data_IF_216520549949
#
_entry.id   IF_216520549949
#
_cell.length_a   1.000
_cell.length_b   1.000
_cell.length_c   1.000
_cell.angle_alpha   90.00
_cell.angle_beta   90.00
_cell.angle_gamma   90.00
#
_symmetry.space_group_name_H-M   'P 1'
#
loop_
_entity.id
_entity.type
_entity.pdbx_description
1 polymer ?
#
# COMPACT_ATOMS: atom_id res chain seq x y z
N UNK A 1 19.61 -7.04 0.24
CA UNK A 1 19.87 -7.10 -1.57
C UNK A 1 18.56 -6.41 -1.78
N UNK A 2 18.43 -5.53 -2.68
CA UNK A 2 17.36 -4.99 -3.47
C UNK A 2 16.61 -6.02 -3.89
N UNK A 3 15.55 -6.63 -3.68
CA UNK A 3 14.64 -7.28 -4.09
C UNK A 3 14.07 -6.95 -5.86
N UNK A 4 14.68 -7.63 -6.76
CA UNK A 4 13.85 -7.26 -8.18
C UNK A 4 12.85 -8.34 -8.62
N UNK A 5 11.49 -7.99 -8.69
CA UNK A 5 10.57 -8.58 -9.16
C UNK A 5 10.81 -8.98 -10.68
N UNK A 6 10.12 -9.77 -11.01
CA UNK A 6 9.70 -10.56 -12.53
C UNK A 6 9.28 -10.23 -13.54
N UNK A 7 9.35 -9.23 -14.26
CA UNK A 7 8.29 -8.70 -15.15
C UNK A 7 8.41 -10.03 -16.42
N UNK A 8 8.62 -11.13 -16.11
CA UNK A 8 8.15 -12.22 -17.38
C UNK A 8 6.97 -12.83 -16.19
N UNK A 9 6.52 -12.39 -15.24
CA UNK A 9 5.40 -12.60 -14.83
C UNK A 9 4.76 -12.01 -14.33
N UNK A 10 2.98 -11.68 -14.67
CA UNK A 10 2.28 -10.67 -14.29
C UNK A 10 2.29 -10.18 -12.02
N UNK A 11 2.21 -9.15 -13.05
CA UNK A 11 2.43 -8.27 -11.41
C UNK A 11 0.82 -8.17 -10.58
N UNK A 12 0.37 -7.73 -9.70
CA UNK A 12 -1.17 -7.33 -9.39
C UNK A 12 -0.41 -6.69 -8.20
N UNK A 13 -0.87 -5.14 -8.62
CA UNK A 13 -0.35 -4.23 -7.29
C UNK A 13 -1.40 -3.78 -6.91
N UNK A 14 -1.84 -3.81 -5.25
CA UNK A 14 -3.04 -3.73 -4.53
C UNK A 14 -3.05 -2.53 -3.64
N UNK A 15 -4.17 -1.19 -3.61
CA UNK A 15 -3.86 -0.34 -2.94
C UNK A 15 -3.92 -0.20 -1.54
N UNK A 16 -4.14 1.05 -0.65
CA UNK A 16 -4.89 0.93 0.72
C UNK A 16 -5.67 0.12 1.19
N UNK A 17 -5.48 -0.88 1.88
CA UNK A 17 -6.45 -1.41 2.65
C UNK A 17 -6.83 -1.16 3.97
N UNK A 18 -6.23 -0.32 5.00
CA UNK A 18 -7.14 0.14 5.98
C UNK A 18 -7.83 -0.68 6.83
N UNK A 19 -7.30 -2.11 7.22
CA UNK A 19 -8.45 -2.79 7.93
C UNK A 19 -9.53 -3.24 7.70
N UNK A 20 -9.88 -3.11 6.12
CA UNK A 20 -10.81 -3.64 4.76
C UNK A 20 -10.78 -4.81 5.11
N UNK A 21 -10.79 -6.34 5.56
CA UNK A 21 -10.57 -7.60 5.47
C UNK A 21 -11.46 -7.66 4.12
N UNK A 22 -12.78 -7.68 4.54
CA UNK A 22 -13.76 -8.01 3.84
C UNK A 22 -13.49 -7.72 2.02
N UNK A 23 -13.50 -7.04 1.92
CA UNK A 23 -12.98 -5.99 0.66
C UNK A 23 -12.04 -6.86 0.46
N UNK A 24 -10.60 -6.64 0.86
CA UNK A 24 -9.31 -7.29 0.55
C UNK A 24 -9.74 -8.79 -0.11
N UNK A 25 -10.67 -9.63 0.87
CA UNK A 25 -10.73 -11.18 0.56
C UNK A 25 -11.48 -11.30 -0.94
N UNK A 26 -12.67 -10.44 -1.39
CA UNK A 26 -13.58 -10.43 -2.18
C UNK A 26 -12.23 -9.78 -3.35
N UNK A 27 -11.77 -8.74 -3.35
CA UNK A 27 -10.74 -8.03 -3.90
C UNK A 27 -9.85 -9.73 -4.71
N UNK A 28 -9.04 -10.35 -3.91
CA UNK A 28 -8.26 -11.24 -4.65
C UNK A 28 -9.06 -12.57 -4.71
N UNK A 29 -10.14 -12.66 -4.46
CA UNK A 29 -11.23 -13.44 -5.29
C UNK A 29 -11.75 -13.50 -6.45
N UNK A 30 -11.77 -12.01 -6.82
CA UNK A 30 -11.97 -11.35 -8.04
C UNK A 30 -10.39 -11.31 -9.13
N UNK A 31 -9.67 -11.15 -8.59
CA UNK A 31 -8.73 -11.18 -9.42
C UNK A 31 -8.29 -12.93 -9.94
N UNK A 32 -8.59 -14.01 -9.04
CA UNK A 32 -8.20 -15.45 -8.68
C UNK A 32 -6.83 -15.21 -9.10
N UNK A 33 -5.60 -14.83 -8.25
CA UNK A 33 -4.43 -15.61 -8.92
C UNK A 33 -3.92 -16.45 -9.13
N UNK A 34 -2.72 -16.51 -10.19
CA UNK A 34 -2.29 -17.74 -10.35
C UNK A 34 -0.79 -17.99 -9.13
N UNK A 35 -1.01 -19.32 -8.99
CA UNK A 35 0.65 -19.28 -7.91
C UNK A 35 1.83 -18.81 -8.28
N UNK A 36 2.09 -18.28 -9.31
CA UNK A 36 3.84 -17.63 -10.03
C UNK A 36 3.22 -16.50 -10.21
N UNK A 37 2.06 -16.20 -10.57
CA UNK A 37 1.73 -14.25 -10.15
C UNK A 37 2.36 -13.45 -8.66
N UNK A 38 3.00 -12.45 -8.98
CA UNK A 38 3.15 -11.68 -8.03
C UNK A 38 2.52 -10.67 -7.55
N UNK A 39 2.23 -10.39 -6.23
CA UNK A 39 1.27 -9.97 -5.69
C UNK A 39 1.95 -8.78 -5.20
N UNK A 40 1.86 -7.30 -5.27
CA UNK A 40 2.48 -6.15 -4.57
C UNK A 40 1.64 -5.59 -3.52
N UNK A 41 1.17 -5.23 -2.20
CA UNK A 41 0.72 -4.71 -1.14
C UNK A 41 1.36 -3.29 -1.33
N UNK A 42 0.86 -2.01 -1.66
CA UNK A 42 1.60 -0.80 -1.45
C UNK A 42 1.38 0.11 -0.30
N UNK A 43 1.15 -0.73 0.79
CA UNK A 43 1.06 -0.25 2.04
C UNK A 43 -0.04 0.29 2.80
N UNK A 44 -0.23 0.67 4.20
CA UNK A 44 -1.60 1.09 4.87
C UNK A 44 -2.57 -0.06 4.91
N UNK A 45 -2.04 -1.12 5.65
CA UNK A 45 -2.69 -2.00 5.74
C UNK A 45 -3.74 -2.37 6.94
N UNK A 46 -3.11 -1.24 8.12
CA UNK A 46 -3.73 -0.94 9.49
C UNK A 46 -4.49 0.23 9.41
N UNK A 47 -4.78 0.12 10.37
CA UNK A 47 -5.61 2.41 11.15
C UNK A 47 -6.91 2.47 10.08
N UNK A 48 -7.68 3.26 11.00
CA UNK A 48 -8.90 3.40 10.59
C UNK A 48 -10.05 2.77 9.85
N UNK A 49 -10.06 1.49 9.34
CA UNK A 49 -10.84 0.18 9.64
C UNK A 49 -10.69 -0.46 10.64
N UNK A 50 -11.91 -1.40 11.13
CA UNK A 50 -11.78 -2.00 12.43
C UNK A 50 -10.75 -3.40 12.38
N UNK A 51 -10.46 -3.89 11.26
CA UNK A 51 -10.00 -5.22 11.44
C UNK A 51 -8.79 -5.50 10.79
N UNK A 52 -7.57 -4.15 11.37
CA UNK A 52 -6.19 -4.33 11.16
C UNK A 52 -5.46 -5.51 11.37
N UNK A 53 -5.87 -6.19 12.25
CA UNK A 53 -5.26 -7.11 12.98
C UNK A 53 -5.67 -8.36 11.75
N UNK A 54 -7.03 -8.59 11.52
CA UNK A 54 -7.46 -9.89 10.47
C UNK A 54 -6.74 -9.32 9.14
N UNK A 55 -6.66 -7.97 8.75
CA UNK A 55 -6.04 -8.30 7.17
C UNK A 55 -4.58 -8.53 7.43
N UNK A 56 -3.56 -8.70 8.80
CA UNK A 56 -2.64 -8.65 8.95
C UNK A 56 -2.14 -10.34 8.95
N UNK A 57 -2.98 -11.24 9.21
CA UNK A 57 -3.42 -12.59 9.46
C UNK A 57 -3.62 -12.77 8.16
N UNK A 58 -4.08 -12.24 7.42
CA UNK A 58 -4.93 -13.01 5.65
C UNK A 58 -3.50 -12.63 4.97
N UNK A 59 -2.85 -12.11 5.29
CA UNK A 59 -1.54 -11.46 3.95
C UNK A 59 -0.41 -12.17 4.46
N UNK A 60 -0.15 -12.48 5.96
CA UNK A 60 0.34 -13.81 6.13
C UNK A 60 0.27 -14.86 5.42
N UNK A 61 -0.77 -14.98 5.47
CA UNK A 61 -1.45 -16.19 5.10
C UNK A 61 -1.41 -16.56 3.53
N UNK A 62 -1.84 -15.38 2.80
CA UNK A 62 -1.64 -15.19 0.88
C UNK A 62 0.33 -15.48 0.88
N UNK A 63 1.00 -14.91 1.84
CA UNK A 63 2.67 -15.06 1.67
C UNK A 63 2.69 -16.49 1.24
N UNK A 64 1.82 -17.31 2.09
CA UNK A 64 1.95 -18.62 2.46
C UNK A 64 1.69 -19.40 0.67
N UNK A 65 0.90 -18.64 0.10
CA UNK A 65 0.25 -19.18 -1.21
C UNK A 65 0.71 -18.78 -2.23
N UNK A 66 1.01 -17.39 -2.45
CA UNK A 66 1.73 -16.39 -3.51
C UNK A 66 2.94 -16.48 -3.34
N UNK A 67 3.53 -15.78 -4.53
CA UNK A 67 5.10 -14.50 -4.34
C UNK A 67 4.15 -13.11 -4.28
N UNK A 68 4.14 -13.10 -2.11
CA UNK A 68 3.91 -11.79 -2.22
C UNK A 68 4.59 -10.78 -1.53
N UNK A 69 5.09 -9.39 -1.89
CA UNK A 69 5.88 -8.22 -1.66
C UNK A 69 4.90 -7.18 -0.72
N UNK A 70 5.82 -6.87 0.25
CA UNK A 70 4.73 -5.61 1.30
C UNK A 70 5.26 -4.47 1.00
N UNK A 71 5.01 -3.79 0.71
CA UNK A 71 5.55 -2.19 1.04
C UNK A 71 5.18 -1.49 2.15
N UNK A 72 5.95 -0.93 2.85
CA UNK A 72 6.11 0.06 3.83
C UNK A 72 4.75 1.41 3.35
N UNK A 73 3.79 1.36 4.12
CA UNK A 73 3.14 2.38 4.67
C UNK A 73 3.24 3.59 5.36
N UNK A 74 2.84 4.49 5.55
CA UNK A 74 3.04 5.69 6.33
C UNK A 74 2.13 5.31 7.88
N UNK A 75 1.57 4.77 7.78
CA UNK A 75 0.69 3.79 8.65
C UNK A 75 1.47 3.02 9.87
N UNK A 76 2.24 2.42 8.36
CA UNK A 76 2.97 0.86 9.09
C UNK A 76 4.26 1.97 9.76
N UNK A 77 4.95 2.70 9.26
CA UNK A 77 6.21 3.45 9.83
C UNK A 77 5.63 4.28 11.22
N UNK A 78 4.59 4.67 11.50
CA UNK A 78 3.84 5.26 13.00
C UNK A 78 3.69 4.46 14.03
N UNK A 79 3.11 2.79 13.10
CA UNK A 79 2.86 1.99 14.24
C UNK A 79 4.25 1.34 14.85
N UNK A 80 5.52 1.47 13.83
CA UNK A 80 6.90 0.37 14.56
C UNK A 80 6.85 1.44 15.42
N UNK A 81 6.91 3.04 15.09
CA UNK A 81 7.23 4.10 15.60
C UNK A 81 6.94 3.83 18.00
N UNK A 82 5.58 3.45 17.50
CA UNK A 82 4.96 3.45 18.60
C UNK A 82 5.16 2.03 19.33
N UNK A 83 5.74 1.04 18.91
CA UNK A 83 5.84 -0.05 18.86
C UNK A 83 7.57 0.14 19.80
N UNK A 84 8.73 1.25 19.49
CA UNK A 84 9.76 1.49 20.21
C UNK A 84 10.13 2.48 21.26
N UNK A 85 8.46 2.48 21.88
CA UNK A 85 7.77 4.08 22.97
C UNK A 85 7.78 5.03 22.46
N UNK A 86 7.71 5.65 20.93
CA UNK A 86 7.73 7.06 20.43
C UNK A 86 6.10 6.87 20.03
N UNK A 87 5.07 7.09 21.26
CA UNK A 87 3.87 7.45 21.13
C UNK A 87 3.24 8.54 20.67
N UNK A 88 2.88 8.47 19.17
CA UNK A 88 2.75 9.81 18.49
C UNK A 88 0.93 9.65 18.35
N UNK A 89 1.04 11.13 18.76
CA UNK A 89 -0.71 11.24 19.15
C UNK A 89 -1.03 12.22 17.73
N UNK A 90 -0.29 11.89 16.85
CA UNK A 90 -0.55 12.30 15.06
C UNK A 90 -1.35 10.56 15.04
N UNK A 91 -0.57 9.86 15.28
CA UNK A 91 -1.01 8.12 14.71
C UNK A 91 -2.26 8.01 15.15
N UNK A 92 -2.23 8.25 16.73
CA UNK A 92 -3.78 7.86 16.95
C UNK A 92 -4.89 8.43 16.33
N UNK A 93 -4.36 9.57 15.84
CA UNK A 93 -5.52 10.51 15.49
C UNK A 93 -5.57 10.20 14.09
N UNK A 94 -4.96 10.01 13.01
CA UNK A 94 -4.77 9.30 12.03
C UNK A 94 -5.55 7.95 11.80
N UNK A 95 -6.05 7.30 12.91
CA UNK A 95 -7.14 5.85 12.82
C UNK A 95 -6.14 4.84 13.67
N UNK A 96 -4.46 4.63 13.71
CA UNK A 96 -4.52 3.99 14.94
C UNK A 96 -4.97 3.73 16.13
N UNK A 97 -6.06 4.42 16.47
CA UNK A 97 -6.98 3.46 17.66
C UNK A 97 -7.74 2.52 17.64
N UNK A 98 -8.51 2.48 16.07
CA UNK A 98 -8.57 1.45 15.42
C UNK A 98 -7.89 0.13 15.68
N UNK A 99 -6.58 0.25 14.94
CA UNK A 99 -5.56 -0.76 15.49
C UNK A 99 -5.10 -1.30 16.69
N UNK A 100 -5.16 -0.93 17.64
CA UNK A 100 -5.13 -0.86 19.26
C UNK A 100 -5.73 -1.52 19.14
N UNK A 101 -7.73 -1.32 19.59
CA UNK A 101 -8.84 -2.02 19.33
C UNK A 101 -8.97 -3.36 18.61
N UNK A 102 -8.41 -3.46 17.29
CA UNK A 102 -8.50 -4.89 16.75
C UNK A 102 -7.29 -5.87 17.45
N UNK A 103 -5.93 -5.48 18.02
CA UNK A 103 -4.79 -6.19 18.66
C UNK A 103 -5.64 -6.50 20.16
N UNK A 104 -7.09 -5.59 20.72
CA UNK A 104 -7.14 -5.77 22.11
C UNK A 104 -7.81 -7.32 22.08
N UNK A 105 -7.26 -8.17 23.19
CA UNK A 105 -7.56 -9.53 23.89
C UNK A 105 -8.83 -8.73 24.83
N UNK A 106 -10.25 -9.80 24.93
CA UNK A 106 -10.61 -9.70 26.06
C UNK A 106 -9.98 -10.08 27.02
N UNK A 107 -10.40 -8.88 28.16
CA UNK A 107 -9.63 -9.31 29.74
C UNK A 107 -8.35 -9.28 29.46
N UNK A 108 -7.29 -9.36 28.64
CA UNK A 108 -5.81 -10.08 28.71
C UNK A 108 -5.10 -8.51 28.06
N UNK A 109 -5.48 -7.31 27.24
CA UNK A 109 -5.03 -6.00 27.59
C UNK A 109 -4.80 -6.17 26.02
N UNK A 110 -3.72 -5.34 25.65
CA UNK A 110 -3.38 -5.13 23.95
C UNK A 110 -2.23 -5.67 24.02
N UNK A 111 -2.20 -7.01 23.03
CA UNK A 111 -0.98 -7.86 22.38
C UNK A 111 -1.09 -8.03 21.04
N UNK A 112 0.44 -7.61 20.57
CA UNK A 112 0.91 -7.68 19.38
C UNK A 112 1.92 -9.19 19.13
N UNK A 113 1.15 -10.31 18.07
CA UNK A 113 1.70 -11.52 18.06
C UNK A 113 3.47 -11.38 17.55
N UNK A 114 3.96 -12.18 17.69
CA UNK A 114 5.55 -11.57 17.19
C UNK A 114 5.23 -11.70 15.39
N UNK A 115 4.55 -12.38 15.16
CA UNK A 115 4.98 -13.07 13.91
C UNK A 115 4.73 -11.27 13.06
N UNK A 116 3.35 -10.67 13.46
CA UNK A 116 3.03 -9.93 13.00
C UNK A 116 4.24 -8.09 13.32
N UNK A 117 4.45 -8.46 14.22
CA UNK A 117 5.64 -7.49 14.80
C UNK A 117 6.92 -7.51 13.54
N UNK A 118 6.87 -8.77 13.43
CA UNK A 118 8.55 -9.41 12.13
C UNK A 118 7.89 -8.89 10.82
N UNK A 119 6.55 -8.96 10.44
CA UNK A 119 6.04 -8.79 9.07
C UNK A 119 5.97 -7.24 8.64
N UNK A 120 5.60 -6.41 10.09
CA UNK A 120 5.90 -5.01 9.57
C UNK A 120 7.58 -4.37 9.70
N UNK A 121 8.21 -5.59 10.07
CA UNK A 121 9.49 -5.24 10.36
C UNK A 121 10.18 -5.61 8.97
N UNK A 122 9.71 -6.28 8.01
CA UNK A 122 10.70 -6.80 6.72
C UNK A 122 9.20 -6.22 5.56
N UNK A 123 8.87 -5.05 5.84
CA UNK A 123 8.13 -4.19 4.22
C UNK A 123 9.54 -3.74 4.13
N UNK A 124 9.35 -3.41 2.81
CA UNK A 124 10.12 -2.95 1.96
C UNK A 124 9.78 -1.02 1.92
N UNK A 125 10.49 -0.94 1.77
CA UNK A 125 10.34 0.87 1.33
C UNK A 125 10.07 1.01 -0.03
N UNK A 126 10.18 0.36 -1.06
CA UNK A 126 9.94 0.43 -2.67
C UNK A 126 10.48 -1.19 -2.65
N UNK A 127 9.95 -1.17 -4.38
CA UNK A 127 10.11 -2.58 -5.52
C UNK A 127 10.48 -1.73 -6.60
N UNK A 128 11.17 -2.57 -7.48
CA UNK A 128 11.49 -1.75 -9.21
C UNK A 128 11.63 -3.48 -9.88
N UNK A 129 11.13 -3.13 -10.80
CA UNK A 129 11.78 -4.01 -12.00
C UNK A 129 12.09 -2.93 -12.67
N UNK A 130 12.62 -3.45 -13.94
CA UNK A 130 12.91 -3.21 -15.62
C UNK A 130 11.66 -1.98 -16.18
N UNK A 131 10.95 -1.52 -15.75
CA UNK A 131 9.76 -1.00 -16.57
C UNK A 131 9.00 -0.01 -15.22
N UNK A 132 9.05 -1.02 -13.90
CA UNK A 132 8.32 -0.49 -13.08
C UNK A 132 8.68 0.12 -11.63
N UNK A 133 8.48 0.90 -11.05
CA UNK A 133 8.65 1.62 -9.57
C UNK A 133 7.60 1.33 -8.46
N UNK A 134 7.64 0.45 -7.63
CA UNK A 134 6.80 0.74 -6.41
C UNK A 134 7.14 1.61 -5.49
N UNK A 135 6.18 2.00 -4.76
CA UNK A 135 6.31 3.03 -3.52
C UNK A 135 5.33 3.09 -2.72
N UNK A 136 4.77 3.37 -1.43
CA UNK A 136 3.85 3.77 -1.37
C UNK A 136 3.28 5.23 -1.49
N UNK A 137 4.23 5.95 -1.16
CA UNK A 137 4.09 7.91 -1.29
C UNK A 137 4.51 7.89 -2.81
N UNK A 138 5.13 7.23 -3.54
CA UNK A 138 5.89 7.58 -4.74
C UNK A 138 7.05 8.59 -4.27
N UNK A 139 7.10 8.97 -5.76
CA UNK A 139 8.76 9.99 -6.14
C UNK A 139 8.69 11.31 -5.89
N UNK A 140 9.29 11.95 -6.31
CA UNK A 140 9.39 13.36 -6.47
C UNK A 140 9.48 13.45 -8.17
N UNK A 141 8.83 14.08 -8.57
CA UNK A 141 8.27 14.08 -10.27
C UNK A 141 9.51 15.02 -11.05
N UNK A 142 10.38 15.50 -9.96
CA UNK A 142 11.30 16.96 -10.81
C UNK A 142 12.42 15.73 -10.96
N UNK A 143 12.52 14.50 -10.19
CA UNK A 143 14.04 14.01 -10.09
C UNK A 143 13.57 12.71 -10.70
N UNK A 144 15.18 12.61 -11.06
CA UNK A 144 14.67 10.77 -11.99
C UNK A 144 14.84 9.80 -10.49
N UNK A 145 14.15 8.66 -11.15
CA UNK A 145 14.22 7.66 -10.15
C UNK A 145 15.74 7.39 -9.26
N UNK A 146 17.21 7.18 -10.02
CA UNK A 146 18.41 7.66 -9.63
C UNK A 146 18.13 8.53 -8.38
N UNK A 147 17.77 9.96 -8.75
CA UNK A 147 18.31 10.64 -7.70
C UNK A 147 17.16 10.97 -6.98
N UNK A 148 15.85 10.43 -6.97
CA UNK A 148 14.83 10.28 -5.97
C UNK A 148 15.77 8.95 -4.66
N UNK A 149 16.15 8.29 -5.19
CA UNK A 149 17.35 6.57 -4.64
C UNK A 149 18.19 7.34 -3.75
N UNK A 150 19.01 8.36 -4.52
CA UNK A 150 19.76 8.94 -3.68
C UNK A 150 19.83 10.06 -2.68
N UNK A 151 18.07 10.69 -2.83
CA UNK A 151 18.27 12.06 -1.90
C UNK A 151 17.12 11.52 -0.75
N UNK A 152 16.36 10.69 -1.13
CA UNK A 152 15.12 10.34 0.08
C UNK A 152 15.76 9.28 1.10
N UNK A 153 15.06 9.68 2.07
CA UNK A 153 15.33 9.00 3.13
C UNK A 153 13.95 8.51 3.36
N UNK A 154 14.02 7.04 4.29
CA UNK A 154 12.85 6.32 4.37
C UNK A 154 11.57 7.14 4.35
N UNK A 155 11.36 7.66 5.25
CA UNK A 155 10.13 8.34 5.12
C UNK A 155 9.55 9.02 4.14
N UNK A 156 10.14 9.46 2.86
CA UNK A 156 9.84 10.16 1.75
C UNK A 156 9.11 9.05 0.49
N UNK A 157 9.63 7.99 0.78
CA UNK A 157 8.89 6.90 -0.13
C UNK A 157 7.43 6.66 0.79
N UNK A 158 7.20 7.08 1.74
CA UNK A 158 6.23 6.86 2.29
C UNK A 158 4.78 7.64 2.33
N UNK A 159 5.58 9.21 2.26
CA UNK A 159 5.03 10.15 2.45
C UNK A 159 4.88 11.67 1.31
N UNK A 160 5.20 11.12 0.06
CA UNK A 160 5.22 11.82 -1.02
C UNK A 160 4.08 11.89 -1.58
N UNK A 161 4.08 13.37 -2.32
CA UNK A 161 2.51 13.64 -2.67
C UNK A 161 2.44 14.70 -4.06
N UNK A 162 3.85 14.81 -3.97
CA UNK A 162 3.82 16.52 -4.76
C UNK A 162 3.94 15.63 -6.68
N UNK A 163 4.27 15.15 -6.96
CA UNK A 163 3.48 14.18 -8.34
C UNK A 163 1.88 13.68 -8.15
N UNK A 164 1.32 14.63 -7.37
CA UNK A 164 -0.42 14.18 -6.99
C UNK A 164 -0.72 15.90 -7.61
N UNK A 165 0.07 16.57 -7.55
CA UNK A 165 -0.48 18.31 -7.66
C UNK A 165 -0.89 18.47 -9.17
N UNK A 166 -2.13 18.63 -9.75
CA UNK A 166 -2.75 19.40 -10.84
C UNK A 166 -1.59 19.58 -11.89
N UNK A 167 -0.52 20.12 -11.49
CA UNK A 167 0.56 21.06 -12.40
C UNK A 167 1.35 19.23 -13.23
N UNK A 168 1.54 18.49 -12.41
CA UNK A 168 1.81 17.12 -12.77
C UNK A 168 1.07 16.50 -13.44
N UNK A 169 -0.27 16.49 -13.03
CA UNK A 169 -1.48 15.44 -13.71
C UNK A 169 -1.44 15.88 -14.85
N UNK A 170 -1.76 17.63 -15.01
CA UNK A 170 -2.42 17.94 -16.67
C UNK A 170 -0.58 17.54 -17.48
N UNK A 171 0.05 18.30 -17.10
CA UNK A 171 1.66 18.30 -18.14
C UNK A 171 1.83 16.80 -18.46
N UNK A 172 1.99 15.93 -17.32
CA UNK A 172 2.51 14.64 -17.11
C UNK A 172 3.79 15.03 -17.58
N UNK A 173 4.83 16.03 -17.10
CA UNK A 173 6.00 15.65 -17.29
C UNK A 173 6.76 15.34 -15.73
N UNK A 174 6.87 13.91 -15.89
CA UNK A 174 7.95 13.13 -14.90
C UNK A 174 9.19 12.96 -15.84
N UNK A 175 10.09 13.17 -14.58
CA UNK A 175 12.00 12.98 -14.86
C UNK A 175 12.12 11.16 -14.59
N UNK A 176 11.18 10.50 -14.52
CA UNK A 176 11.43 9.62 -13.62
C UNK A 176 11.42 8.31 -15.16
N UNK A 177 12.93 7.15 -15.10
CA UNK A 177 12.82 6.49 -16.40
C UNK A 177 11.85 5.51 -16.53
N UNK A 178 10.93 5.13 -15.14
CA UNK A 178 10.08 3.75 -14.91
C UNK A 178 8.93 4.92 -14.81
N UNK A 179 7.94 3.92 -14.92
CA UNK A 179 6.56 4.16 -14.63
C UNK A 179 6.33 3.88 -13.15
N UNK A 180 6.23 4.69 -12.03
CA UNK A 180 5.85 4.74 -10.95
C UNK A 180 4.40 4.52 -10.80
N UNK A 181 4.61 3.06 -9.64
CA UNK A 181 2.88 2.30 -9.29
C UNK A 181 2.94 3.15 -7.70
N UNK A 182 1.73 3.84 -7.38
CA UNK A 182 1.85 4.07 -6.00
C UNK A 182 0.40 4.41 -5.36
N UNK A 183 0.18 4.34 -4.51
CA UNK A 183 -1.19 4.38 -3.47
C UNK A 183 -1.22 6.15 -2.58
N UNK A 184 -1.36 5.99 -1.34
CA UNK A 184 -1.20 6.96 -0.28
C UNK A 184 -2.09 8.01 -0.35
N UNK A 185 -2.45 8.55 -1.37
CA UNK A 185 -3.10 9.68 -2.29
C UNK A 185 -4.55 9.29 -2.45
N UNK A 186 -5.71 9.41 -1.46
CA UNK A 186 -6.76 8.67 -1.80
C UNK A 186 -7.38 10.23 -2.94
N UNK A 187 -8.08 9.21 -3.97
CA UNK A 187 -8.79 9.79 -5.16
C UNK A 187 -9.89 9.31 -5.70
N UNK A 188 -10.75 9.61 -6.35
CA UNK A 188 -11.90 9.27 -6.44
C UNK A 188 -11.99 8.16 -7.71
N UNK A 189 -10.65 8.00 -8.69
CA UNK A 189 -11.21 6.95 -9.64
C UNK A 189 -9.20 6.69 -9.46
N UNK A 190 -8.98 5.84 -10.32
CA UNK A 190 -7.66 5.27 -10.40
C UNK A 190 -7.01 5.88 -11.54
N UNK A 191 -5.82 6.26 -11.77
CA UNK A 191 -4.75 6.86 -12.15
C UNK A 191 -4.00 6.17 -13.09
N UNK A 192 -3.82 6.24 -14.94
CA UNK A 192 -3.07 5.64 -15.68
C UNK A 192 -2.34 6.43 -16.78
N UNK A 193 -1.45 6.88 -16.15
CA UNK A 193 -0.61 7.56 -17.02
C UNK A 193 0.74 6.83 -17.92
N UNK A 194 1.28 7.47 -18.22
CA UNK A 194 2.50 6.49 -19.23
C UNK A 194 3.64 6.43 -17.88
N UNK A 195 3.80 7.41 -17.46
CA UNK A 195 4.98 7.46 -15.98
C UNK A 195 4.03 7.05 -14.89
N UNK A 196 3.25 7.28 -14.08
CA UNK A 196 2.16 7.33 -13.45
C UNK A 196 0.92 6.31 -13.17
N UNK A 197 1.31 5.81 -12.45
CA UNK A 197 -0.80 3.85 -11.98
C UNK A 197 -0.67 4.80 -10.58
N UNK A 198 -1.63 5.86 -9.90
CA UNK A 198 -2.10 5.83 -8.62
C UNK A 198 -3.59 5.32 -8.39
N UNK A 199 -3.49 3.81 -7.51
CA UNK A 199 -4.65 3.43 -7.11
C UNK A 199 -5.28 2.88 -5.74
N UNK A 200 -4.65 4.23 -4.84
CA UNK A 200 -5.61 4.57 -3.61
C UNK A 200 -6.90 4.98 -3.54
N UNK A 201 -8.36 4.46 -4.13
CA UNK A 201 -9.14 4.66 -3.91
C UNK A 201 -10.34 5.01 -3.23
N UNK A 202 -9.51 4.83 -1.44
CA UNK A 202 -10.12 5.16 -0.75
C UNK A 202 -10.75 4.30 0.16
N UNK A 203 -10.57 2.86 -0.12
CA UNK A 203 -11.05 2.20 0.52
C UNK A 203 -11.82 1.72 1.47
N UNK A 204 -11.65 2.14 2.77
CA UNK A 204 -12.03 3.02 4.07
C UNK A 204 -13.15 3.96 3.96
N UNK A 205 -13.45 4.65 3.11
CA UNK A 205 -14.02 5.97 3.02
C UNK A 205 -15.48 5.55 2.73
N UNK A 206 -15.85 4.47 2.31
CA UNK A 206 -17.55 4.08 2.29
C UNK A 206 -18.33 5.23 2.43
N UNK A 207 -18.04 6.20 3.15
CA UNK A 207 -19.21 7.42 3.48
C UNK A 207 -18.90 8.40 2.61
N UNK A 208 -17.91 8.67 1.79
CA UNK A 208 -17.43 9.76 1.54
C UNK A 208 -18.19 9.35 0.17
N UNK A 209 -18.95 10.14 -0.65
CA UNK A 209 -18.72 10.22 -1.79
C UNK A 209 -17.96 9.84 -3.49
N UNK A 210 -18.18 8.96 -4.22
CA UNK A 210 -16.71 8.39 -5.20
C UNK A 210 -15.56 7.52 -4.28
N UNK A 211 -15.72 7.48 -3.23
CA UNK A 211 -14.55 6.88 -2.39
C UNK A 211 -14.99 5.20 -1.89
N UNK A 212 -14.29 4.55 -1.51
CA UNK A 212 -14.98 2.80 -0.77
C UNK A 212 -14.69 2.26 -2.08
N UNK A 213 -13.91 2.33 -2.62
CA UNK A 213 -13.30 1.10 -3.85
C UNK A 213 -12.13 1.01 -3.30
N UNK A 214 -11.57 -0.73 -2.88
CA UNK A 214 -10.31 -1.16 -3.37
C UNK A 214 -9.66 -1.26 -4.44
N UNK A 215 -8.76 -0.99 -5.06
CA UNK A 215 -8.24 -1.19 -6.12
C UNK A 215 -6.81 -1.79 -6.64
N UNK A 216 -7.37 -2.73 -7.59
CA UNK A 216 -6.13 -3.77 -7.85
C UNK A 216 -5.43 -2.89 -9.50
N UNK A 217 -3.92 -2.83 -10.10
CA UNK A 217 -3.90 -3.01 -11.30
C UNK A 217 -2.62 -4.33 -11.39
N UNK A 218 -3.34 -4.60 -12.23
CA UNK A 218 -2.48 -5.43 -13.53
C UNK A 218 -2.01 -5.60 -14.38
N UNK A 219 -0.27 -5.75 -14.18
CA UNK A 219 0.52 -5.52 -14.92
C UNK A 219 1.38 -6.54 -15.78
N UNK A 220 1.74 -6.62 -17.07
CA UNK A 220 1.60 -5.46 -17.91
C UNK A 220 0.64 -4.96 -18.75
N UNK A 221 -0.63 -5.91 -18.75
CA UNK A 221 -2.07 -5.47 -18.98
C UNK A 221 -2.31 -3.82 -18.44
N UNK A 222 -1.93 -3.47 -17.60
CA UNK A 222 -2.62 -2.13 -17.10
C UNK A 222 -4.17 -2.15 -17.14
N UNK A 223 -4.31 -3.00 -16.04
CA UNK A 223 -6.09 -2.98 -16.35
C UNK A 223 -6.25 -2.90 -14.61
N UNK A 224 -7.11 -2.50 -14.44
CA UNK A 224 -7.70 -1.71 -13.11
C UNK A 224 -8.92 -2.85 -12.51
N UNK A 225 -8.58 -3.57 -11.26
CA UNK A 225 -10.01 -4.66 -10.81
C UNK A 225 -10.18 -3.37 -9.98
N UNK A 226 -11.24 -3.47 -9.46
CA UNK A 226 -12.03 -2.57 -8.23
C UNK A 226 -12.80 -3.38 -7.72
N UNK A 227 -13.29 -3.67 -5.68
CA UNK A 227 -14.29 -3.68 -5.42
C UNK A 227 -14.74 -2.77 -4.46
N UNK A 228 -16.39 -2.88 -4.11
CA UNK A 228 -16.99 -1.66 -3.59
C UNK A 228 -16.41 -2.25 -1.72
N UNK A 229 -16.56 -1.36 -1.04
CA UNK A 229 -15.93 -1.22 0.47
C UNK A 229 -17.44 -2.81 0.98
N UNK A 230 -16.74 -3.79 1.74
CA UNK A 230 -17.81 -4.72 2.70
C UNK A 230 -17.65 -4.59 4.26
N UNK A 231 -16.83 -4.41 4.40
CA UNK A 231 -16.81 -4.07 5.70
C UNK A 231 -17.45 -2.66 6.57
#
# INVERSE_FOLDING_TARGET
MQQILSEHRRIIAIGDIHGCIATLKKLIETIDPEPFEQLVFLGDYIDRGSHSKEVVDYLIELDLRYSCHFIMGNHELMFLDYLQGHPSKEWLANGGKATLNSYKKNHSGLYFPQEHVAFFGSCHLFLETENYFFAHGGLDPELSVKDNLRYYKHQDFCWQRTHMRTNFLESQEYRWEKTVVCAHTAISEPIMLDKLIAIDTGCVYKEKPLFGKLTAVILPERRFVQTENLD
#
